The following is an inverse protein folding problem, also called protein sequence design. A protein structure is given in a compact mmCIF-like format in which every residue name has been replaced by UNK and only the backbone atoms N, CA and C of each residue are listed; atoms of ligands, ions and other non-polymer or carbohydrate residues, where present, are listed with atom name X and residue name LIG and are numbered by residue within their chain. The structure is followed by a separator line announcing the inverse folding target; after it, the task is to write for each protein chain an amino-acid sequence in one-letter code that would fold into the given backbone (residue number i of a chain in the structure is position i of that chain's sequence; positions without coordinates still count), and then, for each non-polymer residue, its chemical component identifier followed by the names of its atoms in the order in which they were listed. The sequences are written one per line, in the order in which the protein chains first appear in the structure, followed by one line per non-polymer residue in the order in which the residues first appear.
data_IF_171896066188
#
_entry.id   IF_171896066188
#
_cell.length_a   1.000
_cell.length_b   1.000
_cell.length_c   1.000
_cell.angle_alpha   90.00
_cell.angle_beta   90.00
_cell.angle_gamma   90.00
#
_symmetry.space_group_name_H-M   'P 1'
#
loop_
_entity.id
_entity.type
_entity.pdbx_description
1 polymer ?
#
# COMPACT_ATOMS: atom_id res chain seq x y z
N UNK A 1 2.90 -9.57 -11.37
CA UNK A 1 3.55 -8.88 -12.64
C UNK A 1 3.21 -7.67 -13.29
N UNK A 2 1.70 -8.57 -13.96
CA UNK A 2 0.98 -7.40 -14.96
C UNK A 2 0.81 -5.88 -14.31
N UNK A 3 0.44 -6.06 -13.51
CA UNK A 3 -0.60 -5.10 -12.60
C UNK A 3 0.18 -3.97 -11.96
N UNK A 4 1.60 -4.80 -11.44
CA UNK A 4 2.41 -3.73 -10.98
C UNK A 4 3.29 -3.06 -11.97
N UNK A 5 3.66 -3.07 -13.10
CA UNK A 5 3.96 -2.52 -14.14
C UNK A 5 3.46 -0.96 -14.39
N UNK A 6 3.39 -0.17 -14.31
CA UNK A 6 3.24 1.34 -15.05
C UNK A 6 3.76 1.95 -15.50
N UNK A 7 3.30 2.04 -16.98
CA UNK A 7 3.90 3.04 -18.16
C UNK A 7 5.46 3.13 -18.55
N UNK A 8 5.76 1.64 -18.23
CA UNK A 8 7.01 0.77 -18.58
C UNK A 8 7.87 0.98 -17.03
N UNK A 9 7.65 1.53 -16.32
CA UNK A 9 8.63 1.24 -14.86
C UNK A 9 8.23 0.27 -13.86
N UNK A 10 9.10 0.01 -13.41
CA UNK A 10 8.87 -1.20 -12.11
C UNK A 10 8.84 -0.47 -10.32
N UNK A 11 7.73 -0.56 -9.86
CA UNK A 11 8.07 0.29 -8.37
C UNK A 11 8.93 -0.29 -7.78
N UNK A 12 9.83 0.46 -6.92
CA UNK A 12 11.12 0.31 -6.47
C UNK A 12 10.73 -1.20 -5.07
N UNK A 13 9.85 -1.82 -4.95
CA UNK A 13 9.43 -2.27 -3.70
C UNK A 13 9.15 -4.08 -4.22
N UNK A 14 9.69 -4.16 -5.96
CA UNK A 14 9.35 -5.40 -5.79
C UNK A 14 11.18 -6.13 -6.36
N UNK A 15 11.88 -5.85 -6.54
CA UNK A 15 12.76 -6.46 -6.45
C UNK A 15 14.24 -5.50 -6.25
N UNK A 16 15.17 -6.41 -5.51
CA UNK A 16 16.09 -5.96 -4.66
C UNK A 16 17.34 -5.36 -5.62
N UNK A 17 17.25 -4.81 -6.68
CA UNK A 17 18.05 -4.46 -7.66
C UNK A 17 17.41 -2.79 -7.41
N UNK A 18 16.52 -2.17 -7.00
CA UNK A 18 15.89 -1.19 -6.65
C UNK A 18 16.40 0.15 -6.68
N UNK A 19 17.83 0.12 -5.71
CA UNK A 19 18.47 1.41 -5.06
C UNK A 19 19.43 1.46 -6.74
N UNK A 20 18.96 1.91 -7.82
CA UNK A 20 20.62 2.25 -9.36
C UNK A 20 19.67 3.37 -9.81
N UNK A 21 20.88 4.35 -9.96
CA UNK A 21 20.40 5.84 -11.01
C UNK A 21 19.52 5.49 -12.15
N UNK A 22 19.45 4.23 -12.73
CA UNK A 22 18.82 4.03 -13.62
C UNK A 22 17.68 3.47 -13.78
N UNK A 23 17.61 2.52 -12.73
CA UNK A 23 16.16 1.76 -12.02
C UNK A 23 14.78 2.55 -12.49
N UNK A 24 14.64 3.84 -12.85
CA UNK A 24 13.46 4.42 -13.49
C UNK A 24 13.48 4.20 -14.91
N UNK A 25 13.99 4.07 -15.87
CA UNK A 25 14.38 3.50 -17.17
C UNK A 25 13.53 2.75 -17.73
N UNK A 26 12.09 3.05 -18.46
CA UNK A 26 11.72 2.82 -18.93
C UNK A 26 11.65 1.25 -20.08
N UNK A 27 11.25 0.14 -19.23
CA UNK A 27 11.51 -1.09 -19.98
C UNK A 27 10.65 -1.85 -20.34
N UNK A 28 10.45 -2.71 -21.05
CA UNK A 28 9.52 -3.99 -21.86
C UNK A 28 9.60 -4.56 -20.38
N UNK A 29 8.22 -5.23 -20.11
CA UNK A 29 7.64 -5.91 -19.06
C UNK A 29 8.47 -7.06 -19.17
N UNK A 30 8.51 -8.09 -18.21
CA UNK A 30 9.46 -9.61 -18.46
C UNK A 30 8.51 -10.37 -19.29
N UNK A 31 7.02 -10.62 -18.82
CA UNK A 31 6.04 -11.25 -19.48
C UNK A 31 6.12 -11.16 -20.78
N UNK A 32 6.79 -9.89 -21.48
CA UNK A 32 6.73 -10.39 -22.89
C UNK A 32 7.37 -11.36 -23.63
N UNK A 33 8.69 -11.84 -22.97
CA UNK A 33 8.85 -13.21 -23.53
C UNK A 33 8.10 -14.45 -23.76
N UNK A 34 7.43 -14.52 -22.58
CA UNK A 34 6.18 -15.73 -22.59
C UNK A 34 5.33 -15.27 -23.58
N UNK A 35 4.42 -14.35 -23.65
CA UNK A 35 3.54 -13.62 -24.58
C UNK A 35 3.98 -14.34 -25.80
N UNK A 36 5.46 -13.73 -26.41
CA UNK A 36 5.76 -14.08 -27.77
C UNK A 36 6.45 -15.50 -28.17
N UNK A 37 6.38 -16.39 -26.97
CA UNK A 37 6.86 -18.05 -27.40
C UNK A 37 5.52 -18.24 -27.31
N UNK A 38 4.44 -17.83 -27.01
CA UNK A 38 3.03 -18.45 -26.64
C UNK A 38 2.55 -17.74 -28.04
N UNK A 39 2.36 -16.77 -28.77
CA UNK A 39 1.98 -16.27 -30.00
C UNK A 39 2.40 -17.42 -31.37
N UNK A 40 4.13 -17.20 -31.14
CA UNK A 40 4.89 -17.83 -31.70
C UNK A 40 4.97 -19.51 -32.25
N UNK A 41 5.07 -20.00 -31.07
CA UNK A 41 4.94 -21.54 -31.06
C UNK A 41 3.96 -22.34 -30.86
N UNK A 42 3.03 -21.45 -29.79
CA UNK A 42 1.89 -22.08 -29.60
C UNK A 42 0.52 -21.88 -29.72
N UNK A 43 0.13 -20.77 -30.86
CA UNK A 43 -0.34 -20.25 -31.26
C UNK A 43 -1.70 -20.71 -31.73
N UNK A 44 -1.39 -22.00 -32.49
CA UNK A 44 -3.03 -23.11 -32.69
C UNK A 44 -2.91 -23.98 -31.43
N UNK A 45 -2.84 -24.09 -30.39
CA UNK A 45 -3.63 -24.28 -28.81
C UNK A 45 -4.54 -23.40 -28.61
N UNK A 46 -4.08 -22.13 -29.27
CA UNK A 46 -5.37 -20.89 -28.57
C UNK A 46 -6.37 -20.32 -29.17
N UNK A 47 -6.91 -19.95 -28.69
CA UNK A 47 -8.87 -19.64 -29.12
C UNK A 47 -8.48 -18.30 -29.72
N UNK A 48 -9.35 -17.86 -30.21
CA UNK A 48 -9.37 -16.20 -31.28
C UNK A 48 -9.67 -15.08 -30.06
N UNK A 49 -9.84 -15.76 -29.18
CA UNK A 49 -10.19 -14.72 -27.64
C UNK A 49 -8.56 -14.18 -26.86
N UNK A 50 -8.05 -16.04 -26.85
CA UNK A 50 -6.89 -15.71 -25.92
C UNK A 50 -5.61 -15.06 -27.13
N UNK A 51 -5.68 -15.48 -28.43
CA UNK A 51 -4.96 -14.74 -29.45
C UNK A 51 -4.75 -13.16 -29.49
N UNK A 52 -6.11 -12.71 -29.07
CA UNK A 52 -6.37 -11.27 -29.35
C UNK A 52 -5.47 -10.59 -28.32
N UNK A 53 -5.97 -11.24 -26.73
CA UNK A 53 -5.51 -11.15 -25.75
C UNK A 53 -3.90 -11.21 -25.60
N UNK A 54 -3.15 -11.52 -26.06
CA UNK A 54 -2.04 -11.38 -26.33
C UNK A 54 -1.67 -10.47 -27.18
N UNK A 55 -2.57 -10.55 -28.41
CA UNK A 55 -1.54 -9.77 -29.27
C UNK A 55 -1.97 -7.95 -29.08
N UNK A 56 -2.96 -7.83 -28.00
CA UNK A 56 -3.46 -6.30 -27.52
C UNK A 56 -2.19 -6.04 -26.68
N UNK A 57 -1.75 -7.22 -25.42
CA UNK A 57 -0.52 -7.32 -24.43
C UNK A 57 0.56 -6.65 -25.10
N UNK A 58 0.97 -7.46 -26.23
CA UNK A 58 2.02 -7.44 -26.67
C UNK A 58 2.40 -5.93 -27.64
N UNK A 59 1.57 -5.72 -28.13
CA UNK A 59 1.29 -4.14 -28.33
C UNK A 59 1.55 -3.28 -27.45
N UNK A 60 0.50 -3.21 -26.32
CA UNK A 60 0.54 -2.23 -25.56
C UNK A 60 2.42 -2.38 -24.77
N UNK A 61 2.47 -3.78 -24.60
CA UNK A 61 3.37 -3.41 -23.49
C UNK A 61 5.20 -3.26 -24.81
N UNK A 62 4.88 -3.30 -25.71
CA UNK A 62 6.13 -2.68 -26.66
C UNK A 62 6.16 -1.26 -26.45
N UNK A 63 4.58 -0.68 -26.35
CA UNK A 63 4.77 0.99 -26.42
C UNK A 63 4.75 1.12 -24.75
N UNK A 64 5.30 0.23 -24.00
CA UNK A 64 5.48 0.72 -22.78
C UNK A 64 4.28 1.31 -21.38
N UNK A 65 3.17 1.36 -22.27
CA UNK A 65 1.97 1.57 -21.67
C UNK A 65 0.69 0.58 -22.00
N UNK A 66 0.94 -0.21 -21.01
CA UNK A 66 0.06 -1.31 -20.83
C UNK A 66 -0.96 -1.31 -19.10
N UNK A 67 -2.46 -1.46 -20.52
CA UNK A 67 -3.20 -1.17 -19.34
C UNK A 67 -4.31 -2.28 -19.81
N UNK A 68 -4.36 -2.78 -20.79
CA UNK A 68 -5.10 -3.35 -21.57
C UNK A 68 -7.22 -3.18 -21.35
N UNK A 69 -7.54 -2.18 -21.39
CA UNK A 69 -8.92 -1.52 -21.35
C UNK A 69 -9.99 -2.21 -21.21
N UNK A 70 -10.25 -3.14 -22.67
CA UNK A 70 -10.82 -4.20 -23.18
C UNK A 70 -11.14 -5.23 -22.02
N UNK A 71 -10.32 -5.27 -20.86
CA UNK A 71 -10.68 -6.56 -20.09
C UNK A 71 -10.96 -6.16 -18.92
N UNK A 72 -11.75 -6.80 -17.92
CA UNK A 72 -12.28 -6.34 -17.03
C UNK A 72 -11.17 -5.79 -15.80
N UNK A 73 -12.10 -4.75 -15.01
CA UNK A 73 -10.86 -4.30 -14.04
C UNK A 73 -10.34 -5.04 -12.62
N UNK A 74 -9.37 -5.12 -12.39
CA UNK A 74 -8.79 -5.98 -11.43
C UNK A 74 -7.55 -6.81 -11.91
N UNK A 75 -7.44 -7.01 -13.63
CA UNK A 75 -6.57 -8.11 -14.29
C UNK A 75 -5.16 -7.54 -14.52
N UNK A 76 -5.53 -6.26 -15.37
CA UNK A 76 -4.19 -5.39 -15.69
C UNK A 76 -4.38 -3.82 -15.69
N UNK A 77 -5.26 -3.18 -15.15
CA UNK A 77 -5.30 -2.07 -15.19
C UNK A 77 -6.99 -2.11 -13.63
N UNK A 78 -7.41 -1.11 -12.82
CA UNK A 78 -8.60 -0.89 -12.02
C UNK A 78 -7.38 -0.95 -10.58
N UNK A 79 -8.22 -1.53 -9.65
CA UNK A 79 -8.00 -2.09 -8.10
C UNK A 79 -8.17 -3.52 -8.28
N UNK A 80 -6.55 -3.71 -7.46
CA UNK A 80 -6.91 -5.15 -7.06
C UNK A 80 -6.00 -5.30 -5.66
N UNK A 81 -6.38 -6.13 -4.63
CA UNK A 81 -5.44 -6.23 -3.38
C UNK A 81 -4.90 -7.74 -4.05
N UNK A 82 -3.51 -7.80 -3.94
CA UNK A 82 -3.41 -9.45 -4.08
C UNK A 82 -2.70 -10.23 -2.62
N UNK A 83 -3.86 -10.74 -2.37
CA UNK A 83 -3.86 -11.47 -1.09
C UNK A 83 -2.63 -12.47 -0.72
N UNK A 84 -2.02 -13.03 -1.93
CA UNK A 84 -1.01 -13.87 -1.90
C UNK A 84 0.71 -12.92 -1.44
N UNK A 85 0.25 -11.50 -1.83
CA UNK A 85 1.43 -10.66 -1.73
C UNK A 85 1.63 -9.44 -0.75
N UNK A 86 -0.13 -9.42 -0.10
CA UNK A 86 -0.20 -7.92 0.68
C UNK A 86 0.17 -6.74 0.03
N UNK A 87 0.08 -7.08 -1.32
CA UNK A 87 -0.08 -5.85 -1.81
C UNK A 87 -1.87 -5.59 -2.08
N UNK A 88 -1.96 -3.82 -2.20
CA UNK A 88 -2.91 -3.30 -2.85
C UNK A 88 -2.67 -2.49 -3.81
N UNK A 89 -3.29 -2.19 -5.18
CA UNK A 89 -2.80 -2.04 -6.11
C UNK A 89 -3.95 -0.78 -6.73
N UNK A 90 -4.05 -0.04 -7.37
CA UNK A 90 -4.53 0.88 -8.18
C UNK A 90 -3.84 1.10 -9.59
N UNK A 91 -4.71 0.98 -10.57
CA UNK A 91 -3.47 1.23 -11.76
C UNK A 91 -4.95 1.58 -12.77
N UNK A 92 -4.57 3.10 -12.89
CA UNK A 92 -5.51 3.65 -14.26
C UNK A 92 -4.45 4.42 -15.43
N UNK A 93 -4.71 4.83 -16.60
CA UNK A 93 -4.14 5.99 -17.55
C UNK A 93 -3.60 6.71 -16.59
N UNK A 94 -4.43 7.71 -15.67
CA UNK A 94 -3.97 8.88 -14.83
C UNK A 94 -2.88 8.49 -13.68
N UNK A 95 -3.03 7.49 -13.28
CA UNK A 95 -2.30 7.14 -12.26
C UNK A 95 -2.11 5.61 -11.40
N UNK A 96 -0.67 5.69 -10.84
CA UNK A 96 -1.13 4.87 -10.15
C UNK A 96 -0.71 4.83 -8.59
N UNK A 97 -1.17 3.91 -7.81
CA UNK A 97 -1.44 3.92 -6.43
C UNK A 97 -0.96 2.56 -6.21
N UNK A 98 0.09 2.70 -5.16
CA UNK A 98 0.85 0.93 -4.57
C UNK A 98 1.00 1.33 -3.05
N UNK A 99 0.49 0.11 -2.20
CA UNK A 99 0.59 -0.02 -0.72
C UNK A 99 1.40 -1.44 -0.61
N UNK A 100 2.53 -1.63 -0.41
CA UNK A 100 3.21 -2.55 0.32
C UNK A 100 2.97 -2.60 1.59
N UNK A 101 2.43 -4.02 2.26
CA UNK A 101 2.30 -4.39 3.38
C UNK A 101 2.86 -5.92 3.56
N UNK A 102 2.70 -6.30 4.72
CA UNK A 102 3.31 -6.95 5.00
C UNK A 102 2.44 -8.14 5.93
N UNK A 103 2.99 -9.63 6.37
CA UNK A 103 2.23 -10.04 7.14
C UNK A 103 3.21 -11.81 7.71
N UNK A 104 2.58 -12.13 8.43
CA UNK A 104 3.89 -13.60 9.01
C UNK A 104 3.59 -14.70 7.28
N UNK A 105 2.73 -14.07 6.21
CA UNK A 105 2.70 -14.85 5.08
C UNK A 105 3.82 -14.68 4.08
N UNK A 106 4.19 -13.29 4.34
CA UNK A 106 5.26 -12.97 3.22
C UNK A 106 6.57 -12.42 3.86
N UNK A 107 7.33 -12.98 2.77
CA UNK A 107 8.69 -12.18 3.41
C UNK A 107 8.72 -10.92 3.15
N UNK A 108 9.99 -10.04 3.31
CA UNK A 108 10.01 -8.48 2.72
C UNK A 108 10.97 -8.59 1.59
N UNK A 109 11.19 -7.95 1.09
CA UNK A 109 12.58 -7.74 -0.27
C UNK A 109 13.58 -7.72 0.26
N UNK A 110 14.38 -8.61 -0.47
CA UNK A 110 15.75 -9.01 -0.52
C UNK A 110 16.55 -7.57 -0.73
N UNK A 111 17.71 -7.57 0.61
CA UNK A 111 18.94 -6.72 0.62
C UNK A 111 20.47 -7.44 -0.04
N UNK A 112 20.98 -6.94 -0.90
CA UNK A 112 22.39 -7.24 -0.61
C UNK A 112 23.37 -6.47 -0.94
N UNK A 113 24.05 -5.94 -0.24
CA UNK A 113 25.04 -4.32 -0.49
C UNK A 113 25.69 -4.42 -1.68
N UNK A 114 26.69 -5.86 -1.71
CA UNK A 114 27.51 -5.79 -2.78
C UNK A 114 27.55 -5.75 -3.86
N UNK A 115 25.81 -6.34 -4.39
CA UNK A 115 25.63 -6.47 -5.68
C UNK A 115 23.93 -5.78 -6.21
N UNK A 116 23.33 -5.12 -5.18
CA UNK A 116 22.15 -4.64 -5.17
C UNK A 116 21.92 -3.71 -3.98
N UNK A 117 20.90 -3.27 -3.53
CA UNK A 117 20.13 -2.36 -2.88
C UNK A 117 20.91 -2.98 -1.07
N UNK A 118 21.76 -2.35 -0.67
CA UNK A 118 21.96 -2.78 1.07
C UNK A 118 20.39 -2.38 2.30
N UNK A 119 19.66 -1.71 1.86
CA UNK A 119 18.88 -1.26 2.53
C UNK A 119 17.08 -1.34 2.47
N UNK A 120 16.99 -2.73 1.74
CA UNK A 120 15.27 -2.53 1.87
C UNK A 120 14.55 -2.99 3.09
N UNK A 121 14.87 -1.90 3.43
CA UNK A 121 14.24 -2.35 5.39
C UNK A 121 12.83 -1.79 5.62
N UNK A 122 12.95 -1.17 5.06
CA UNK A 122 11.21 -0.42 5.45
C UNK A 122 10.70 -0.64 4.36
N UNK A 123 10.48 -1.53 2.92
CA UNK A 123 9.76 -1.51 1.71
C UNK A 123 8.18 -2.16 2.48
N UNK A 124 8.48 -3.29 2.55
CA UNK A 124 7.19 -3.79 3.72
C UNK A 124 6.32 -3.09 4.72
N UNK A 125 6.77 -1.70 5.39
CA UNK A 125 6.39 -1.17 6.27
C UNK A 125 4.90 -0.33 6.03
N UNK A 126 4.28 -0.97 5.35
CA UNK A 126 2.90 0.13 4.63
C UNK A 126 3.39 0.99 3.52
N UNK A 127 4.80 0.80 2.95
CA UNK A 127 5.25 1.61 1.91
C UNK A 127 3.97 2.05 0.95
N UNK A 128 3.39 3.65 0.97
CA UNK A 128 2.89 3.93 -0.08
C UNK A 128 3.62 4.60 -1.69
N UNK A 129 2.47 4.25 -2.64
CA UNK A 129 3.42 4.69 -3.93
C UNK A 129 2.56 5.66 -4.87
N UNK A 130 2.58 6.88 -5.35
CA UNK A 130 2.19 7.54 -5.97
C UNK A 130 2.27 7.89 -7.06
N UNK A 131 2.16 8.30 -8.50
CA UNK A 131 2.79 7.88 -10.29
C UNK A 131 1.91 8.61 -10.79
N UNK A 132 1.88 9.70 -11.39
CA UNK A 132 1.83 9.40 -12.88
C UNK A 132 2.07 9.35 -14.55
N UNK A 133 3.78 9.29 -14.07
CA UNK A 133 4.24 8.91 -15.56
C UNK A 133 5.15 7.82 -14.89
N UNK A 134 5.44 7.29 -14.18
CA UNK A 134 5.73 5.85 -13.91
C UNK A 134 7.65 6.38 -13.06
N UNK A 135 7.99 5.48 -11.72
CA UNK A 135 9.42 5.86 -11.23
C UNK A 135 9.72 6.74 -10.31
N UNK A 136 8.53 7.78 -10.35
CA UNK A 136 8.55 8.94 -9.40
C UNK A 136 9.49 8.34 -8.45
N UNK A 137 9.20 7.29 -7.22
CA UNK A 137 9.66 7.28 -6.26
C UNK A 137 11.19 6.50 -6.36
N UNK A 138 11.41 5.57 -7.47
CA UNK A 138 12.50 5.20 -7.79
C UNK A 138 13.63 6.19 -7.97
N UNK A 139 13.17 7.20 -8.97
CA UNK A 139 13.97 8.47 -8.79
C UNK A 139 14.59 9.06 -7.69
N UNK A 140 13.36 9.64 -7.12
CA UNK A 140 13.56 9.92 -5.44
C UNK A 140 14.24 9.16 -4.44
N UNK A 141 14.51 7.83 -5.18
CA UNK A 141 15.46 7.08 -3.79
C UNK A 141 16.78 7.42 -3.03
N UNK A 142 17.94 7.75 -4.37
CA UNK A 142 18.99 8.08 -4.34
C UNK A 142 19.02 9.80 -3.83
N UNK A 143 17.89 10.41 -3.17
CA UNK A 143 17.83 11.20 -2.57
C UNK A 143 16.68 11.25 -1.26
N UNK A 144 16.21 9.83 -1.37
CA UNK A 144 15.48 10.08 -0.04
C UNK A 144 16.24 9.82 1.46
N UNK A 145 15.18 10.08 3.16
CA UNK A 145 15.80 9.74 4.00
C UNK A 145 14.69 8.27 4.14
N UNK A 146 15.99 7.56 4.34
CA UNK A 146 15.01 5.60 4.02
C UNK A 146 14.53 5.19 5.28
N UNK A 147 14.30 6.38 6.60
CA UNK A 147 13.39 5.71 7.58
C UNK A 147 12.33 6.77 7.84
N UNK A 148 11.96 7.58 6.48
CA UNK A 148 11.00 8.39 5.53
C UNK A 148 10.63 7.93 4.12
N UNK A 149 10.42 6.50 4.07
CA UNK A 149 10.08 5.95 2.90
C UNK A 149 8.18 6.36 2.99
N UNK A 150 7.68 6.78 1.72
CA UNK A 150 6.28 7.39 2.04
C UNK A 150 5.19 6.11 2.17
N UNK A 151 4.26 6.45 3.36
CA UNK A 151 3.39 5.49 3.51
C UNK A 151 3.67 4.74 4.98
N UNK A 152 5.33 4.72 5.19
CA UNK A 152 5.72 3.76 6.16
C UNK A 152 5.79 4.46 8.08
N UNK A 153 5.26 3.74 8.57
CA UNK A 153 5.61 4.38 9.75
C UNK A 153 6.96 3.91 10.96
N UNK A 154 7.74 4.76 10.75
CA UNK A 154 9.68 3.87 11.40
C UNK A 154 10.37 5.28 12.46
N UNK A 155 11.15 4.83 12.90
CA UNK A 155 11.51 5.25 13.71
C UNK A 155 12.77 6.26 12.89
N UNK A 156 13.18 7.65 13.47
CA UNK A 156 14.00 8.23 12.64
C UNK A 156 15.68 7.80 13.52
N UNK A 157 16.21 7.18 12.87
CA UNK A 157 17.19 6.91 13.61
C UNK A 157 18.72 6.98 12.69
N UNK A 158 19.85 7.66 13.01
CA UNK A 158 20.87 8.26 12.86
C UNK A 158 21.81 7.79 12.04
N UNK A 159 21.59 6.39 12.06
CA UNK A 159 22.69 6.01 10.92
C UNK A 159 21.99 4.32 10.87
N UNK A 160 22.11 4.20 9.41
CA UNK A 160 21.78 2.76 9.22
C UNK A 160 22.68 1.68 8.67
N UNK A 161 22.94 0.73 8.57
CA UNK A 161 23.77 -0.26 8.60
C UNK A 161 23.66 -1.08 6.98
N UNK A 162 23.95 -1.34 6.05
CA UNK A 162 24.15 -2.40 4.94
C UNK A 162 23.56 -3.36 5.44
N UNK A 163 22.64 -3.98 4.90
CA UNK A 163 22.61 -5.64 4.98
C UNK A 163 22.38 -6.76 4.02
N UNK A 164 23.35 -8.09 4.14
CA UNK A 164 22.45 -9.01 3.50
C UNK A 164 21.93 -9.77 3.78
N UNK A 165 20.79 -9.43 3.16
CA UNK A 165 19.11 -10.18 3.78
C UNK A 165 18.43 -10.94 2.55
N UNK A 166 18.46 -12.42 2.51
CA UNK A 166 17.15 -12.92 1.67
C UNK A 166 15.98 -13.32 1.55
N UNK A 167 15.66 -13.06 3.14
CA UNK A 167 14.17 -13.11 3.60
C UNK A 167 13.72 -11.58 3.92
N UNK A 168 14.34 -10.31 3.95
CA UNK A 168 13.89 -9.46 3.63
C UNK A 168 13.56 -8.50 5.04
N UNK A 169 12.93 -7.64 5.63
CA UNK A 169 12.26 -7.16 6.84
C UNK A 169 10.80 -7.38 6.40
N UNK A 170 9.91 -7.65 7.04
CA UNK A 170 8.12 -7.61 7.08
C UNK A 170 7.47 -7.26 8.32
N UNK A 171 6.33 -8.03 8.47
CA UNK A 171 5.73 -7.95 9.62
C UNK A 171 5.14 -9.62 9.99
N UNK A 172 5.27 -9.58 11.37
CA UNK A 172 4.85 -11.06 12.75
C UNK A 172 3.51 -10.99 12.61
N UNK A 173 2.48 -9.60 12.20
CA UNK A 173 1.02 -9.29 12.18
C UNK A 173 0.29 -11.00 11.67
N UNK A 174 -0.87 -10.80 11.84
CA UNK A 174 -1.37 -12.30 11.42
C UNK A 174 -2.34 -11.80 10.60
N UNK A 175 -3.16 -10.28 10.62
CA UNK A 175 -4.25 -9.90 9.90
C UNK A 175 -3.41 -9.08 8.83
N UNK A 176 -3.87 -9.01 7.59
CA UNK A 176 -3.50 -8.59 6.32
C UNK A 176 -4.72 -8.98 5.52
N UNK A 177 -5.21 -7.80 4.91
CA UNK A 177 -6.55 -7.77 3.70
C UNK A 177 -6.94 -6.91 3.46
N UNK A 178 -7.45 -7.25 2.34
CA UNK A 178 -7.91 -6.38 1.09
C UNK A 178 -9.34 -6.50 0.61
N UNK A 179 -10.22 -5.96 0.08
CA UNK A 179 -11.40 -5.93 -0.66
C UNK A 179 -11.02 -4.78 -1.70
N UNK A 180 -11.66 -5.50 -2.82
CA UNK A 180 -11.95 -4.44 -4.16
C UNK A 180 -13.23 -4.70 -4.84
N UNK A 181 -14.13 -3.27 -4.28
CA UNK A 181 -15.22 -3.92 -5.34
C UNK A 181 -15.54 -3.28 -6.54
N UNK A 182 -16.41 -3.82 -7.59
CA UNK A 182 -16.11 -3.87 -8.76
C UNK A 182 -16.28 -2.35 -9.67
N UNK A 183 -16.72 -1.34 -8.70
CA UNK A 183 -16.65 0.04 -8.92
C UNK A 183 -15.30 0.97 -9.23
N UNK A 184 -14.11 -0.25 -8.33
CA UNK A 184 -13.03 0.32 -8.26
C UNK A 184 -12.67 0.99 -6.39
N UNK A 185 -14.18 1.04 -5.94
CA UNK A 185 -13.84 1.48 -4.51
C UNK A 185 -12.97 0.35 -3.57
N UNK A 186 -12.44 0.29 -2.47
CA UNK A 186 -11.34 -0.57 -1.71
C UNK A 186 -10.87 -0.85 -0.64
N UNK A 187 -10.76 -1.53 0.31
CA UNK A 187 -9.80 -1.41 1.37
C UNK A 187 -8.83 -2.18 1.86
N UNK A 188 -7.95 -1.88 2.44
CA UNK A 188 -6.76 -2.95 2.56
C UNK A 188 -6.02 -2.64 3.94
N UNK A 189 -5.98 -3.24 4.63
CA UNK A 189 -4.56 -2.51 5.50
C UNK A 189 -4.60 -3.83 6.73
N UNK A 190 -2.96 -4.21 7.88
CA UNK A 190 -2.47 -5.16 7.94
C UNK A 190 -2.08 -4.38 9.91
N UNK A 191 -1.68 -5.83 10.42
CA UNK A 191 -0.61 -5.19 11.53
C UNK A 191 0.34 -5.30 11.42
N UNK A 192 1.01 -4.27 11.53
CA UNK A 192 2.53 -4.04 11.24
C UNK A 192 2.96 -4.17 12.88
N UNK A 193 3.86 -4.97 12.62
CA UNK A 193 4.79 -5.39 14.02
C UNK A 193 6.29 -6.08 13.27
N UNK A 194 6.78 -5.13 13.33
CA UNK A 194 8.46 -5.49 12.00
C UNK A 194 9.31 -6.25 13.03
N UNK A 195 9.87 -6.63 11.83
CA UNK A 195 11.06 -8.13 12.20
C UNK A 195 11.70 -8.00 10.50
N UNK A 196 12.91 -8.87 11.26
CA UNK A 196 13.85 -9.44 10.58
C UNK A 196 13.45 -11.01 10.15
N UNK A 197 12.78 -11.02 8.79
CA UNK A 197 12.72 -12.51 9.12
C UNK A 197 13.75 -13.23 8.63
N UNK A 198 14.96 -12.83 8.73
CA UNK A 198 16.03 -13.68 8.75
C UNK A 198 16.55 -14.41 10.26
N UNK A 199 16.49 -13.09 10.90
CA UNK A 199 16.40 -13.46 12.22
C UNK A 199 15.20 -14.12 13.04
N UNK A 200 13.90 -14.01 12.66
CA UNK A 200 13.26 -15.31 12.72
C UNK A 200 13.02 -16.25 12.58
N UNK A 201 13.73 -16.74 11.15
CA UNK A 201 14.05 -18.10 10.80
C UNK A 201 15.47 -18.71 11.50
N UNK A 202 16.11 -17.94 11.39
CA UNK A 202 17.14 -18.05 12.29
C UNK A 202 17.68 -17.23 13.18
N UNK A 203 17.71 -17.73 14.67
CA UNK A 203 17.69 -16.94 15.89
C UNK A 203 18.95 -16.36 16.05
N UNK A 204 19.68 -17.22 15.52
CA UNK A 204 21.73 -17.38 16.04
C UNK A 204 22.17 -15.69 15.48
N UNK A 205 21.54 -15.69 14.11
CA UNK A 205 22.00 -14.67 13.35
C UNK A 205 21.79 -13.20 13.66
N UNK A 206 23.20 -12.42 13.61
CA UNK A 206 23.24 -11.05 14.00
C UNK A 206 22.03 -10.22 13.42
N UNK A 207 21.35 -9.20 14.11
CA UNK A 207 20.51 -7.76 13.89
C UNK A 207 21.23 -6.91 13.20
N UNK A 208 21.27 -6.74 12.40
CA UNK A 208 22.40 -5.33 11.74
C UNK A 208 21.47 -3.64 12.26
N UNK A 209 20.14 -3.50 12.35
CA UNK A 209 19.90 -2.53 13.19
C UNK A 209 18.46 -2.62 13.92
N UNK A 210 19.29 -2.90 15.03
CA UNK A 210 17.72 -3.20 16.30
C UNK A 210 17.19 -2.54 16.46
N UNK A 211 16.75 -1.03 16.22
CA UNK A 211 16.13 0.07 16.55
C UNK A 211 15.51 0.18 15.81
N UNK A 212 15.23 -0.18 14.57
CA UNK A 212 14.32 -0.30 13.48
C UNK A 212 13.34 -1.38 14.18
N UNK A 213 13.73 -2.53 14.93
CA UNK A 213 12.81 -3.52 15.24
C UNK A 213 12.00 -3.44 16.16
N UNK A 214 10.92 -2.77 16.40
CA UNK A 214 10.37 -2.33 18.19
C UNK A 214 9.53 -1.55 17.93
N UNK A 215 8.50 -1.73 16.51
CA UNK A 215 7.62 -0.78 16.22
C UNK A 215 6.07 -1.37 16.15
N UNK A 216 5.22 -0.94 16.42
CA UNK A 216 3.90 -1.46 15.89
C UNK A 216 2.51 -0.51 15.89
N UNK A 217 1.75 -1.00 14.88
CA UNK A 217 0.52 0.07 14.17
C UNK A 217 -0.57 -0.86 13.67
N UNK A 218 -1.70 -0.45 13.92
CA UNK A 218 -2.40 -1.24 12.95
C UNK A 218 -2.33 -0.02 11.71
N UNK A 219 -2.49 -0.17 10.38
CA UNK A 219 -2.50 0.48 9.45
C UNK A 219 -3.03 0.15 8.40
N UNK A 220 -4.30 1.28 8.03
CA UNK A 220 -5.91 1.20 7.18
C UNK A 220 -5.48 2.01 5.81
N UNK A 221 -6.20 1.23 5.12
CA UNK A 221 -5.90 2.36 3.63
C UNK A 221 -7.24 1.99 2.77
N UNK A 222 -8.06 3.16 2.34
CA UNK A 222 -9.36 3.08 1.88
C UNK A 222 -9.31 4.14 0.75
N UNK A 223 -10.11 2.95 -0.49
CA UNK A 223 -10.24 4.28 -1.33
C UNK A 223 -11.69 4.83 -1.54
N UNK A 224 -12.17 5.90 -2.04
CA UNK A 224 -13.37 6.27 -1.85
C UNK A 224 -13.43 7.08 -3.42
N UNK A 225 -13.88 6.49 -4.92
CA UNK A 225 -13.04 7.01 -5.76
C UNK A 225 -12.16 7.53 -5.78
N UNK A 226 -11.45 8.33 -6.39
CA UNK A 226 -10.02 8.72 -6.19
C UNK A 226 -9.32 9.61 -5.17
N UNK A 227 -9.66 9.32 -4.31
CA UNK A 227 -10.01 9.74 -2.33
C UNK A 227 -9.10 8.73 -1.99
N UNK A 228 -7.83 8.45 -2.08
CA UNK A 228 -7.12 7.24 -1.17
C UNK A 228 -6.91 8.10 0.70
N UNK A 229 -7.67 7.63 1.35
CA UNK A 229 -7.67 7.31 2.60
C UNK A 229 -6.66 6.51 3.93
N UNK A 230 -5.77 7.34 4.39
CA UNK A 230 -5.06 6.41 5.37
C UNK A 230 -4.75 6.83 7.00
N UNK A 231 -5.51 5.41 7.34
CA UNK A 231 -6.00 5.64 9.27
C UNK A 231 -4.80 4.59 9.71
N UNK A 232 -4.27 5.46 10.93
CA UNK A 232 -2.86 4.44 11.80
C UNK A 232 -3.73 4.39 13.09
N UNK A 233 -3.63 3.51 13.83
CA UNK A 233 -4.19 2.70 15.40
C UNK A 233 -2.87 2.39 16.06
N UNK A 234 -2.76 2.88 17.43
CA UNK A 234 -2.07 1.55 18.02
C UNK A 234 -0.52 2.55 17.94
N UNK A 235 -0.32 3.00 17.22
CA UNK A 235 0.99 3.19 17.04
C UNK A 235 1.70 3.23 18.20
N UNK A 236 2.64 2.49 18.41
CA UNK A 236 3.35 2.32 19.93
C UNK A 236 4.98 1.79 19.32
N UNK A 237 5.79 2.76 20.11
CA UNK A 237 7.60 2.16 20.25
C UNK A 237 7.54 1.44 21.61
N UNK A 238 7.75 0.19 20.95
CA UNK A 238 7.64 -0.74 22.41
C UNK A 238 9.54 -0.50 22.97
N UNK A 239 10.55 0.37 22.11
CA UNK A 239 11.96 0.58 22.86
C UNK A 239 12.09 2.12 22.64
N UNK A 240 11.37 2.92 23.76
CA UNK A 240 11.51 4.27 23.87
C UNK A 240 13.11 4.30 24.42
N UNK A 241 14.05 3.85 24.84
CA UNK A 241 15.36 3.68 25.12
C UNK A 241 16.53 3.96 24.04
N UNK A 242 15.98 3.14 22.45
CA UNK A 242 16.69 4.42 21.58
C UNK A 242 16.36 5.40 20.99
N UNK A 243 17.34 6.08 20.47
CA UNK A 243 17.04 7.56 20.27
C UNK A 243 16.05 8.03 19.06
N UNK A 244 15.95 9.01 18.76
CA UNK A 244 14.79 9.27 17.22
C UNK A 244 13.05 8.89 17.53
N UNK A 245 12.49 10.29 17.48
CA UNK A 245 11.12 9.96 17.26
C UNK A 245 10.68 9.11 16.00
N UNK A 246 9.36 8.73 16.42
CA UNK A 246 8.42 8.06 15.43
C UNK A 246 7.46 8.24 14.58
N UNK A 247 7.94 8.61 12.89
CA UNK A 247 7.18 9.22 11.85
C UNK A 247 6.67 8.74 11.51
N UNK A 248 5.28 9.06 10.97
CA UNK A 248 4.38 8.58 9.97
C UNK A 248 4.66 9.00 8.84
N UNK A 249 5.14 9.14 7.31
CA UNK A 249 5.42 10.04 6.58
C UNK A 249 4.53 9.36 5.43
N UNK A 250 3.71 10.58 4.93
CA UNK A 250 2.48 10.90 4.26
C UNK A 250 3.56 10.39 2.97
N UNK A 251 4.04 11.89 2.12
CA UNK A 251 5.02 11.27 1.08
C UNK A 251 6.33 11.89 1.19
N UNK A 252 7.35 11.64 0.62
CA UNK A 252 8.73 12.23 0.48
C UNK A 252 8.84 11.50 -1.20
N UNK A 253 8.99 12.80 -1.88
CA UNK A 253 9.16 12.37 -3.17
C UNK A 253 9.93 13.76 -4.34
N UNK A 254 10.16 13.77 -5.44
CA UNK A 254 10.85 14.59 -6.06
C UNK A 254 9.56 15.75 -6.04
N UNK A 255 10.16 17.38 -5.89
CA UNK A 255 9.12 18.30 -5.85
C UNK A 255 9.24 18.96 -7.44
N UNK A 256 7.58 18.47 -7.82
CA UNK A 256 7.63 18.92 -9.40
C UNK A 256 5.71 19.26 -9.34
N UNK A 257 6.08 20.36 -10.12
CA UNK A 257 4.80 21.44 -9.99
C UNK A 257 3.89 21.40 -8.96
N UNK A 258 4.86 21.75 -8.10
CA UNK A 258 3.90 22.31 -6.31
C UNK A 258 3.08 22.97 -6.44
N UNK A 259 2.04 22.79 -5.80
CA UNK A 259 1.59 24.24 -5.04
C UNK A 259 1.19 25.01 -3.86
N UNK A 260 0.99 25.62 -3.37
CA UNK A 260 0.78 26.10 -2.28
C UNK A 260 -0.33 25.58 -2.01
N UNK A 261 -0.38 25.08 -0.38
CA UNK A 261 -1.26 24.71 0.28
C UNK A 261 -2.17 25.21 0.24
N UNK A 262 -3.59 24.65 0.38
CA UNK A 262 -4.70 25.15 0.17
C UNK A 262 -5.75 24.73 1.04
N UNK A 263 -5.88 25.50 1.99
CA UNK A 263 -6.66 25.07 3.37
C UNK A 263 -8.14 24.98 3.09
N UNK A 264 -8.38 23.63 3.42
CA UNK A 264 -10.16 23.18 3.43
C UNK A 264 -10.54 21.69 4.46
N UNK A 265 -11.67 21.94 4.49
CA UNK A 265 -11.82 20.80 5.77
C UNK A 265 -11.35 21.07 7.35
N UNK A 266 -10.42 22.13 7.57
CA UNK A 266 -9.82 21.66 8.20
C UNK A 266 -8.13 20.97 7.93
N UNK A 267 -7.98 21.46 6.66
CA UNK A 267 -6.55 20.41 6.57
C UNK A 267 -6.33 21.36 5.25
N UNK A 268 -4.54 21.44 5.80
CA UNK A 268 -4.09 22.19 4.73
C UNK A 268 -3.60 21.03 3.34
N UNK A 269 -3.86 21.33 2.43
CA UNK A 269 -3.34 20.31 1.15
C UNK A 269 -2.30 20.67 0.38
N UNK A 270 -1.53 19.84 0.30
CA UNK A 270 -0.21 20.36 -0.24
C UNK A 270 -0.08 19.65 -1.55
N UNK A 271 0.30 20.58 -2.19
CA UNK A 271 0.27 20.03 -3.93
C UNK A 271 1.33 19.16 -4.26
N UNK A 272 1.20 18.14 -5.12
CA UNK A 272 2.81 17.75 -5.70
C UNK A 272 2.68 16.85 -6.52
N UNK A 273 3.16 16.74 -7.77
CA UNK A 273 2.88 16.10 -9.22
C UNK A 273 1.53 15.36 -9.64
N UNK A 274 0.72 16.59 -8.67
CA UNK A 274 -0.94 16.59 -9.62
C UNK A 274 -1.40 15.89 -8.56
N UNK A 275 -0.77 15.64 -7.72
CA UNK A 275 -1.49 14.67 -6.03
C UNK A 275 -1.75 15.89 -5.65
N UNK A 276 -2.81 16.08 -4.66
CA UNK A 276 -3.45 16.98 -3.28
C UNK A 276 -2.50 15.65 -2.12
N UNK A 277 -1.84 16.28 -1.30
CA UNK A 277 -2.07 15.14 0.12
C UNK A 277 -2.21 16.14 1.25
N UNK A 278 -3.12 15.43 2.64
CA UNK A 278 -3.66 16.68 3.41
C UNK A 278 -3.84 15.43 4.96
N UNK A 279 -2.99 16.18 5.77
CA UNK A 279 -3.51 15.14 6.82
C UNK A 279 -4.82 16.12 8.00
N UNK A 280 -5.37 15.28 8.38
CA UNK A 280 -6.79 15.49 9.37
C UNK A 280 -5.97 15.75 10.66
N UNK A 281 -6.23 17.13 11.18
CA UNK A 281 -4.92 17.32 12.37
C UNK A 281 -6.24 16.94 13.76
N UNK A 282 -7.57 16.95 13.86
CA UNK A 282 -8.69 16.10 14.66
C UNK A 282 -8.72 14.96 14.71
N UNK A 283 -7.91 14.27 13.55
CA UNK A 283 -7.95 12.51 13.95
C UNK A 283 -6.15 11.85 14.10
N UNK A 284 -5.25 12.94 14.52
CA UNK A 284 -3.99 12.65 14.50
C UNK A 284 -3.83 13.02 15.71
N UNK A 285 -2.67 12.29 16.35
CA UNK A 285 -1.99 12.58 17.62
C UNK A 285 -0.72 12.97 17.40
N UNK A 286 -0.30 13.15 16.37
CA UNK A 286 1.42 13.86 16.26
C UNK A 286 0.99 15.10 15.52
N UNK A 287 2.55 15.62 15.58
CA UNK A 287 2.64 17.05 14.49
C UNK A 287 2.89 16.94 13.76
N UNK A 288 1.88 17.95 12.80
CA UNK A 288 2.23 17.41 11.26
C UNK A 288 3.24 18.17 10.92
N UNK A 289 4.50 18.23 9.84
CA UNK A 289 4.91 18.90 8.76
C UNK A 289 5.33 18.80 7.76
N UNK A 290 5.81 20.04 6.79
CA UNK A 290 6.12 19.32 5.06
C UNK A 290 7.22 20.21 5.11
N UNK A 291 8.29 19.84 4.40
CA UNK A 291 9.47 20.64 3.60
C UNK A 291 9.54 20.29 2.45
N UNK A 292 10.28 21.78 2.05
CA UNK A 292 10.75 21.88 0.66
C UNK A 292 12.21 22.07 0.61
N UNK A 293 12.87 20.78 -0.33
CA UNK A 293 14.30 21.49 -0.07
C UNK A 293 14.68 20.73 -1.10
N UNK A 294 16.19 20.76 -1.35
CA UNK A 294 17.19 20.66 -2.13
C UNK A 294 17.91 19.46 -1.60
N UNK A 295 18.54 18.20 -1.66
CA UNK A 295 18.90 17.18 -1.41
C UNK A 295 20.00 16.83 -2.51
N UNK A 296 21.31 16.45 -2.48
CA UNK A 296 22.08 15.36 -2.73
C UNK A 296 21.87 13.97 -3.18
N UNK A 297 21.87 13.37 -3.57
CA UNK A 297 21.60 12.00 -4.07
C UNK A 297 22.64 11.26 -3.67
N UNK A 298 23.08 9.87 -2.93
CA UNK A 298 23.87 9.17 -2.18
C UNK A 298 23.29 7.84 -2.72
N UNK A 299 23.52 8.20 -4.79
CA UNK A 299 23.23 6.46 -5.01
C UNK A 299 24.56 5.29 -4.62
N UNK A 300 25.49 6.19 -4.36
CA UNK A 300 26.94 4.88 -3.84
C UNK A 300 26.48 4.30 -2.32
N UNK A 301 26.14 5.08 -1.78
CA UNK A 301 25.75 4.58 -0.29
C UNK A 301 24.84 3.43 -0.26
N UNK A 302 23.69 3.18 -1.27
CA UNK A 302 23.27 2.50 -1.46
C UNK A 302 23.63 1.09 -1.92
N UNK A 303 24.78 1.06 -2.69
CA UNK A 303 25.09 -0.02 -3.16
C UNK A 303 26.41 -0.27 -3.54
N UNK A 304 27.50 -1.35 -3.05
CA UNK A 304 28.85 -1.13 -3.80
C UNK A 304 29.00 -1.18 -5.22
N UNK A 305 27.73 -1.96 -5.58
CA UNK A 305 27.04 -1.96 -7.30
C UNK A 305 27.17 -0.37 -7.70
N UNK A 306 26.98 1.12 -7.14
CA UNK A 306 27.05 2.13 -7.63
C UNK A 306 28.09 2.79 -7.61
N UNK A 307 29.15 1.85 -7.03
CA UNK A 307 30.51 3.14 -6.83
C UNK A 307 30.59 4.15 -7.92
N UNK A 308 30.33 4.02 -9.15
CA UNK A 308 30.44 4.78 -10.48
C UNK A 308 29.43 5.63 -10.55
N UNK A 309 28.49 5.65 -10.00
CA UNK A 309 27.11 6.33 -10.03
C UNK A 309 27.89 7.94 -10.03
N UNK A 310 26.64 9.15 -11.02
CA UNK A 310 27.13 10.34 -10.79
C UNK A 310 25.82 10.63 -9.61
N UNK A 311 26.53 11.59 -9.03
CA UNK A 311 25.75 12.18 -6.96
C UNK A 311 25.12 13.51 -8.31
N UNK A 312 23.50 14.03 -7.86
CA UNK A 312 23.39 15.09 -8.56
C UNK A 312 22.51 15.88 -7.43
N UNK A 313 22.18 16.92 -7.36
CA UNK A 313 21.10 17.81 -6.13
C UNK A 313 19.45 17.45 -7.39
N UNK A 314 18.36 17.13 -6.15
CA UNK A 314 17.21 17.48 -6.40
C UNK A 314 16.62 17.99 -5.46
N UNK A 315 15.58 18.32 -6.51
CA UNK A 315 13.97 18.94 -4.84
C UNK A 315 13.15 17.96 -4.73
N UNK A 316 13.22 17.88 -3.35
CA UNK A 316 12.18 17.27 -2.38
C UNK A 316 11.31 17.60 -2.14
N UNK A 317 9.98 16.92 -1.77
CA UNK A 317 9.06 17.64 -1.04
C UNK A 317 9.02 16.29 -0.54
N UNK A 318 8.72 16.98 0.94
CA UNK A 318 8.07 16.13 2.12
C UNK A 318 7.02 16.38 3.20
N UNK A 319 6.14 15.22 3.68
CA UNK A 319 4.87 15.38 4.35
C UNK A 319 5.22 14.84 5.40
N UNK A 320 4.64 14.53 6.47
CA UNK A 320 5.54 13.73 7.68
C UNK A 320 4.42 14.46 8.77
N UNK A 321 4.15 12.95 9.58
CA UNK A 321 3.59 13.46 11.35
C UNK A 321 4.91 12.99 12.31
N UNK A 322 5.37 13.54 12.80
CA UNK A 322 5.88 13.12 14.55
C UNK A 322 4.66 12.95 15.50
N UNK A 323 4.79 11.30 15.48
CA UNK A 323 4.65 11.18 16.91
C UNK A 323 4.90 11.22 18.21
N UNK A 324 6.45 11.27 18.36
CA UNK A 324 7.38 11.88 19.03
C UNK A 324 8.15 10.20 19.29
N UNK A 325 9.11 10.24 20.15
CA UNK A 325 9.69 8.71 20.86
C UNK A 325 8.84 8.07 21.95
N UNK A 326 8.30 9.22 22.60
CA UNK A 326 7.33 8.33 23.65
C UNK A 326 6.44 7.91 23.00
N UNK A 327 5.53 7.59 22.32
CA UNK A 327 4.43 7.34 21.49
C UNK A 327 3.90 5.89 21.95
N UNK A 328 2.96 6.43 22.45
CA UNK A 328 1.50 5.23 23.05
C UNK A 328 0.29 5.35 22.43
N UNK A 329 0.11 4.19 21.65
CA UNK A 329 -1.59 4.26 21.67
C UNK A 329 -1.54 5.44 20.52
N UNK A 330 -0.55 6.02 19.44
CA UNK A 330 -0.44 7.13 18.36
C UNK A 330 -1.86 6.71 17.63
N UNK A 331 -1.89 7.88 16.86
CA UNK A 331 -2.69 7.98 15.71
C UNK A 331 -2.96 8.52 14.75
N UNK A 332 -3.26 8.23 13.18
CA UNK A 332 -3.30 9.31 12.22
C UNK A 332 -4.15 8.77 11.43
N UNK A 333 -4.49 9.94 10.83
CA UNK A 333 -5.87 10.05 9.47
C UNK A 333 -5.17 11.00 8.50
N UNK A 334 -4.68 10.53 6.96
CA UNK A 334 -3.95 11.50 5.80
C UNK A 334 -4.75 10.96 4.67
N UNK A 335 -5.28 11.94 3.43
CA UNK A 335 -5.83 12.04 2.35
C UNK A 335 -4.46 11.85 1.49
N UNK A 336 -5.14 11.49 -0.08
CA UNK A 336 -4.41 11.68 -1.32
C UNK A 336 -5.43 11.89 -1.99
N UNK A 337 -5.52 12.92 -2.55
CA UNK A 337 -6.66 13.27 -3.36
C UNK A 337 -6.13 12.78 -5.01
N UNK A 338 -6.41 11.82 -5.83
CA UNK A 338 -5.32 11.55 -6.77
C UNK A 338 -6.06 12.00 -8.16
N UNK A 339 -7.21 12.61 -8.12
CA UNK A 339 -7.80 13.80 -9.24
C UNK A 339 -6.92 14.77 -8.82
N UNK A 340 -6.19 15.20 -7.75
CA UNK A 340 -5.37 16.64 -7.78
C UNK A 340 -6.36 18.01 -7.63
N UNK A 341 -7.60 17.96 -6.77
CA UNK A 341 -8.67 18.50 -6.32
C UNK A 341 -9.06 18.01 -5.05
N UNK A 342 -9.49 19.33 -4.20
CA UNK A 342 -9.86 19.16 -2.98
C UNK A 342 -10.89 18.93 -3.12
N UNK A 343 -11.12 17.46 -2.36
CA UNK A 343 -13.04 16.59 -2.50
C UNK A 343 -13.89 17.57 -2.03
N UNK A 344 -15.30 17.55 -2.39
CA UNK A 344 -15.98 18.29 -1.73
C UNK A 344 -16.38 17.89 -0.68
N UNK A 345 -16.57 16.49 -0.24
CA UNK A 345 -17.02 16.52 1.19
C UNK A 345 -15.62 14.86 1.10
N UNK A 346 -15.34 14.98 2.64
CA UNK A 346 -14.49 13.77 3.05
C UNK A 346 -15.29 12.73 4.08
N UNK A 347 -14.87 11.10 3.58
CA UNK A 347 -15.29 10.19 4.79
C UNK A 347 -15.59 10.63 6.40
N UNK A 348 -16.58 10.29 6.69
CA UNK A 348 -16.65 10.17 8.42
C UNK A 348 -15.48 9.30 8.68
N UNK A 349 -14.77 9.57 9.65
CA UNK A 349 -13.99 8.46 10.41
C UNK A 349 -14.83 7.40 11.61
N UNK A 350 -15.29 6.61 11.35
CA UNK A 350 -16.84 5.83 12.28
C UNK A 350 -15.81 5.11 13.38
N UNK A 351 -14.69 4.57 13.18
CA UNK A 351 -13.26 4.57 13.99
C UNK A 351 -11.98 4.12 13.61
N UNK A 352 -11.03 4.72 14.66
CA UNK A 352 -10.02 4.27 14.39
C UNK A 352 -8.91 3.89 15.62
N UNK A 353 -9.30 2.52 15.43
CA UNK A 353 -8.79 2.01 16.87
C UNK A 353 -7.70 0.28 16.24
N UNK A 354 -7.23 0.05 17.51
CA UNK A 354 -6.68 -1.92 17.11
C UNK A 354 -7.25 -2.75 17.05
N UNK A 355 -8.63 -2.72 17.21
CA UNK A 355 -9.85 -3.56 17.19
C UNK A 355 -10.39 -3.33 14.96
N UNK A 356 -10.90 -2.19 15.24
CA UNK A 356 -11.74 -1.99 13.83
C UNK A 356 -10.78 -0.66 13.67
N UNK A 357 -10.66 -0.42 12.05
CA UNK A 357 -10.72 0.65 11.36
C UNK A 357 -12.25 1.14 10.38
N UNK A 358 -12.66 2.38 10.52
CA UNK A 358 -14.01 2.28 9.62
C UNK A 358 -14.08 3.46 9.32
N UNK A 359 -14.52 4.01 7.99
CA UNK A 359 -14.64 5.15 6.78
C UNK A 359 -15.88 4.84 6.42
N UNK A 360 -16.60 6.40 6.22
CA UNK A 360 -17.94 6.51 5.58
C UNK A 360 -18.16 7.46 4.50
N UNK A 361 -18.63 7.11 3.45
CA UNK A 361 -18.68 8.32 2.28
C UNK A 361 -19.70 7.98 1.73
N UNK A 362 -21.43 8.94 1.96
CA UNK A 362 -22.47 8.80 1.04
C UNK A 362 -22.80 7.24 1.20
N UNK A 363 -23.26 6.31 0.16
CA UNK A 363 -23.38 4.88 0.20
C UNK A 363 -22.88 3.85 0.87
N UNK A 364 -21.26 4.11 0.80
CA UNK A 364 -20.34 3.50 1.39
C UNK A 364 -19.49 3.50 2.41
N UNK A 365 -19.59 2.23 3.13
CA UNK A 365 -18.95 1.55 4.47
C UNK A 365 -17.95 0.97 4.13
N UNK A 366 -16.59 1.47 4.64
CA UNK A 366 -15.51 0.50 4.25
C UNK A 366 -14.52 0.37 5.63
N UNK A 367 -14.81 -0.95 5.96
CA UNK A 367 -14.14 -1.63 7.31
C UNK A 367 -12.95 -2.48 7.80
N UNK A 368 -12.05 -2.50 8.40
CA UNK A 368 -11.05 -3.37 8.48
C UNK A 368 -11.21 -3.55 10.12
N UNK A 369 -12.25 -5.08 10.02
CA UNK A 369 -12.36 -5.81 11.22
C UNK A 369 -10.73 -6.53 11.43
N UNK A 370 -10.13 -6.06 13.20
CA UNK A 370 -9.06 -7.04 13.40
C UNK A 370 -9.15 -7.74 14.74
N UNK A 371 -10.70 -7.49 15.05
CA UNK A 371 -11.04 -8.41 16.08
C UNK A 371 -12.80 -8.90 15.80
N UNK A 372 -13.21 -10.31 15.79
CA UNK A 372 -14.25 -11.01 15.61
C UNK A 372 -15.53 -9.79 16.48
N UNK A 373 -16.48 -9.43 16.26
CA UNK A 373 -17.59 -9.23 17.11
C UNK A 373 -17.52 -7.78 17.84
N UNK A 374 -16.43 -7.14 17.55
CA UNK A 374 -16.02 -5.49 17.72
C UNK A 374 -17.21 -4.67 16.77
N UNK A 375 -18.19 -3.50 17.33
CA UNK A 375 -19.42 -2.98 16.45
C UNK A 375 -18.70 -1.86 16.36
N UNK A 376 -19.53 -1.26 15.14
CA UNK A 376 -19.24 0.08 15.05
C UNK A 376 -20.75 0.89 14.46
N UNK A 377 -21.19 1.48 14.58
CA UNK A 377 -21.96 2.59 14.46
C UNK A 377 -21.77 2.89 12.37
N UNK A 378 -22.85 2.66 12.27
CA UNK A 378 -22.80 3.15 10.42
C UNK A 378 -23.79 3.73 10.25
N UNK A 379 -24.40 4.73 9.66
CA UNK A 379 -25.57 5.12 8.94
C UNK A 379 -26.56 4.09 8.62
N UNK A 380 -26.25 3.28 8.42
CA UNK A 380 -27.07 1.86 7.59
C UNK A 380 -27.50 0.97 9.10
N UNK A 381 -27.01 1.51 10.37
CA UNK A 381 -27.12 0.65 11.59
C UNK A 381 -26.06 0.05 12.26
N UNK A 382 -26.07 -0.72 13.31
CA UNK A 382 -24.98 -1.07 14.12
C UNK A 382 -24.47 -2.41 13.40
N UNK A 383 -23.08 -2.31 13.00
CA UNK A 383 -22.51 -3.22 12.28
C UNK A 383 -21.34 -4.08 13.19
N UNK A 384 -21.46 -5.53 12.92
CA UNK A 384 -20.28 -6.45 13.26
C UNK A 384 -20.05 -7.50 12.79
N UNK A 385 -18.91 -8.11 12.66
CA UNK A 385 -18.35 -9.44 11.73
C UNK A 385 -17.96 -10.78 12.59
N UNK A 386 -18.36 -11.30 12.11
CA UNK A 386 -18.00 -13.24 13.12
C UNK A 386 -16.35 -13.24 13.03
N UNK A 387 -15.75 -13.05 12.19
CA UNK A 387 -14.13 -13.32 12.39
C UNK A 387 -13.60 -11.86 11.63
N UNK A 388 -12.10 -11.56 11.76
CA UNK A 388 -11.65 -10.65 11.24
C UNK A 388 -11.75 -10.71 9.66
N UNK A 389 -11.56 -9.38 9.09
CA UNK A 389 -12.30 -8.86 7.71
C UNK A 389 -11.48 -7.71 6.92
N UNK A 390 -11.31 -7.70 6.20
CA UNK A 390 -11.38 -6.51 5.41
C UNK A 390 -13.30 -6.52 4.80
N UNK A 391 -13.96 -5.34 4.63
CA UNK A 391 -15.47 -5.47 4.50
C UNK A 391 -15.61 -4.31 3.67
N UNK A 392 -16.63 -4.34 2.73
CA UNK A 392 -17.13 -2.62 1.77
C UNK A 392 -18.53 -3.67 1.73
N UNK A 393 -19.01 -2.33 2.17
CA UNK A 393 -20.67 -2.52 2.57
C UNK A 393 -21.20 -0.96 1.67
N UNK A 394 -22.14 -1.28 0.23
CA UNK A 394 -22.77 -0.69 -0.41
C UNK A 394 -24.26 -0.13 -0.62
N UNK A 395 -25.05 0.30 -0.03
CA UNK A 395 -26.11 1.05 0.04
C UNK A 395 -26.41 1.16 -1.44
N UNK A 396 -27.57 0.19 -2.04
CA UNK A 396 -27.84 0.46 -3.63
C UNK A 396 -29.68 0.54 -2.94
N UNK A 397 -30.30 0.78 -4.07
CA UNK A 397 -31.66 0.55 -3.96
C UNK A 397 -32.17 -0.51 -3.77
N UNK A 398 -33.08 -0.35 -2.68
CA UNK A 398 -33.39 -2.04 -1.86
C UNK A 398 -32.76 -3.17 -1.83
N UNK A 399 -31.35 -2.48 -1.65
CA UNK A 399 -30.16 -3.63 -1.18
C UNK A 399 -28.89 -3.12 -1.05
N UNK A 400 -28.32 -4.37 -0.60
CA UNK A 400 -26.88 -3.74 0.31
C UNK A 400 -25.83 -4.37 -0.98
N UNK A 401 -24.97 -4.38 -1.40
CA UNK A 401 -23.60 -5.13 -2.02
C UNK A 401 -22.86 -5.22 -1.15
N UNK A 402 -22.02 -6.52 -0.55
CA UNK A 402 -21.49 -6.45 0.28
C UNK A 402 -20.22 -7.27 -0.48
N UNK A 403 -19.10 -6.98 -0.20
CA UNK A 403 -17.86 -7.04 -0.61
C UNK A 403 -16.33 -7.55 0.64
N UNK A 404 -15.79 -9.01 0.94
CA UNK A 404 -15.61 -9.36 1.98
C UNK A 404 -14.10 -10.16 1.56
N UNK A 405 -13.00 -10.25 2.35
CA UNK A 405 -12.20 -11.29 2.14
C UNK A 405 -11.78 -11.48 4.05
N UNK A 406 -11.47 -12.75 4.16
CA UNK A 406 -11.00 -13.09 5.54
C UNK A 406 -9.61 -12.16 6.13
N UNK A 407 -9.11 -11.77 6.63
CA UNK A 407 -8.22 -11.02 7.53
C UNK A 407 -7.23 -11.70 7.75
N UNK A 408 -7.45 -13.25 8.19
CA UNK A 408 -6.24 -14.43 9.10
C UNK A 408 -6.23 -15.28 7.43
N UNK A 409 -7.05 -15.34 6.14
CA UNK A 409 -6.53 -16.45 6.00
C UNK A 409 -6.81 -18.35 6.43
N UNK A 410 -7.68 -17.66 7.20
CA UNK A 410 -8.12 -19.12 8.07
C UNK A 410 -8.50 -20.27 6.72
N UNK A 411 -8.06 -21.30 6.54
CA UNK A 411 -8.20 -22.60 6.07
C UNK A 411 -9.80 -23.21 6.68
N UNK A 412 -9.95 -23.09 7.75
CA UNK A 412 -11.38 -23.82 8.58
C UNK A 412 -12.53 -22.55 8.34
N UNK A 413 -12.23 -21.36 8.05
CA UNK A 413 -13.62 -20.14 7.84
C UNK A 413 -13.74 -20.37 6.64
N UNK A 414 -14.74 -21.27 6.41
CA UNK A 414 -15.68 -21.54 5.08
C UNK A 414 -16.92 -20.47 5.18
N UNK A 415 -17.08 -19.43 6.28
CA UNK A 415 -18.24 -18.67 6.40
C UNK A 415 -18.17 -17.16 7.24
N UNK A 416 -17.73 -16.18 6.30
CA UNK A 416 -18.41 -14.86 7.07
C UNK A 416 -19.28 -14.38 7.47
N UNK A 417 -20.21 -14.49 8.45
CA UNK A 417 -21.67 -13.47 9.00
C UNK A 417 -21.32 -12.44 9.58
N UNK A 418 -22.73 -11.39 8.72
CA UNK A 418 -22.36 -10.07 8.69
C UNK A 418 -23.83 -9.41 10.01
N UNK A 419 -23.53 -8.83 10.65
CA UNK A 419 -24.60 -8.25 11.13
C UNK A 419 -24.87 -6.58 10.76
N UNK A 420 -25.81 -6.71 10.36
CA UNK A 420 -25.83 -5.12 10.05
C UNK A 420 -27.72 -4.61 10.56
N UNK A 421 -27.30 -3.98 12.25
CA UNK A 421 -29.05 -3.45 12.83
C UNK A 421 -29.44 -4.22 13.21
N UNK A 422 -31.07 -4.55 12.81
CA UNK A 422 -31.61 -5.92 12.76
C UNK A 422 -31.24 -7.47 11.55
N UNK A 423 -30.46 -7.13 10.33
CA UNK A 423 -29.91 -7.67 9.44
C UNK A 423 -28.55 -8.52 9.54
N UNK A 424 -28.96 -9.75 9.20
CA UNK A 424 -27.71 -10.65 8.86
C UNK A 424 -27.12 -10.90 7.40
N UNK A 425 -26.38 -11.23 7.13
CA UNK A 425 -25.29 -11.80 5.81
C UNK A 425 -24.99 -12.92 5.79
N UNK A 426 -24.38 -13.68 5.24
CA UNK A 426 -23.46 -14.80 5.33
C UNK A 426 -22.89 -14.70 3.85
N UNK A 427 -21.85 -14.30 3.71
CA UNK A 427 -20.79 -14.65 2.87
C UNK A 427 -19.97 -16.50 2.94
N UNK A 428 -20.13 -16.69 1.81
CA UNK A 428 -19.16 -18.01 1.72
C UNK A 428 -17.81 -17.49 1.13
N UNK A 429 -16.75 -18.12 1.99
CA UNK A 429 -15.36 -17.54 1.37
C UNK A 429 -14.44 -18.53 0.78
N UNK A 430 -13.91 -18.18 0.13
CA UNK A 430 -13.00 -18.90 -0.95
C UNK A 430 -11.95 -19.97 -0.02
N UNK A 431 -11.99 -21.01 -0.82
CA UNK A 431 -10.42 -21.99 0.10
C UNK A 431 -9.11 -22.27 -1.31
N UNK A 432 -8.75 -23.54 -0.58
CA UNK A 432 -7.78 -23.83 -1.48
C UNK A 432 -6.62 -22.16 -1.64
N UNK A 433 -6.30 -22.26 -2.91
CA UNK A 433 -5.43 -21.43 -3.72
C UNK A 433 -5.77 -20.48 -3.98
N UNK A 434 -7.59 -19.90 -3.77
CA UNK A 434 -8.01 -18.63 -3.92
C UNK A 434 -8.72 -18.30 -2.32
N UNK A 435 -7.61 -18.73 -0.99
CA UNK A 435 -7.91 -18.25 0.64
C UNK A 435 -7.37 -16.68 0.69
N UNK A 436 -8.15 -15.80 0.92
CA UNK A 436 -8.03 -14.81 1.08
C UNK A 436 -8.22 -13.77 -0.21
N UNK A 437 -9.08 -14.43 -0.94
CA UNK A 437 -9.62 -13.62 -2.44
C UNK A 437 -10.80 -12.85 -1.64
N UNK A 438 -11.11 -11.93 -2.10
CA UNK A 438 -12.43 -11.42 -1.76
C UNK A 438 -13.69 -11.93 -2.52
N UNK A 439 -14.84 -11.36 -1.63
CA UNK A 439 -15.83 -12.31 -2.98
C UNK A 439 -16.97 -11.17 -1.95
N UNK A 440 -18.30 -10.51 -3.39
CA UNK A 440 -18.82 -9.88 -3.86
C UNK A 440 -20.29 -10.42 -3.80
N UNK A 441 -21.19 -10.15 -2.90
CA UNK A 441 -22.35 -10.67 -3.44
C UNK A 441 -23.49 -9.98 -2.81
N UNK A 442 -24.76 -9.45 -3.47
CA UNK A 442 -25.92 -8.65 -3.30
C UNK A 442 -27.04 -9.44 -2.29
N UNK A 443 -26.96 -8.30 -1.52
CA UNK A 443 -28.71 -9.19 -0.56
C UNK A 443 -29.42 -8.37 -0.64
N UNK A 444 -31.05 -8.16 -0.51
CA UNK A 444 -31.91 -7.24 -0.48
C UNK A 444 -31.73 -6.81 0.53
N UNK A 445 -32.43 -5.76 0.60
CA UNK A 445 -31.89 -4.79 2.08
C UNK A 445 -33.25 -3.91 1.92
N UNK A 446 -34.29 -4.57 2.84
CA UNK A 446 -35.86 -3.92 2.61
C UNK A 446 -35.61 -3.90 4.41
#
# INVERSE_FOLDING_TARGET
MKTHFYKGTIPPVLERGNARPDYAKKREIPSMTLVENLLRSFRHYLNPMQIAELEQFRREAKAKNLFMLNYPAGNYHGTRYFFNNDDLIRKTPEYYAFVNMASRRTNGLESYFDGANGFNLFTCDGQTLFEREGGESAKALGSAVLTMLPGTTARQTKKLSPVENWLGYGSQGRFAAGAAAPDGDAVAGFIFDKVNDSVVERPSRHEENPEILKLRANKGYFFFGDLFCALGAGIENLAPEYEGSIFTTVEQTLAKNAVKPVTAHGIDWHGNNGFLYGVLPSATTGKIHSKHEVRRTNWRGLSQANAGAVETEQEMFSLWIDHGREVKNGTYAYFVACGGKVPEKLPSILANTVQVQAMELGQTVQALFYDAGTQVNTSMGKLSVSAPCALILKREDGSVSVTAADGLMNRNLGRLDISLGAKQFSLSLPSGEALGKAVTRKFLFE
#
